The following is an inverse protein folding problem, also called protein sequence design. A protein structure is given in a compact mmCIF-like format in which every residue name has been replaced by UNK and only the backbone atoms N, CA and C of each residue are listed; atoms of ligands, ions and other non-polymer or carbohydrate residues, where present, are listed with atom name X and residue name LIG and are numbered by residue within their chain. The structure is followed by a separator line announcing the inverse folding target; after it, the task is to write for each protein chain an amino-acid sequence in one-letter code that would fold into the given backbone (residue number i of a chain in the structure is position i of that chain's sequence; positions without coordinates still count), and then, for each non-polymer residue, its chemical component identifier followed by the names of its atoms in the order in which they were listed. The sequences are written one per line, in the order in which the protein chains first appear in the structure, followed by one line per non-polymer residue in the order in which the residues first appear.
data_IF_950159488056
#
_entry.id   IF_950159488056
#
_cell.length_a   1.000
_cell.length_b   1.000
_cell.length_c   1.000
_cell.angle_alpha   90.00
_cell.angle_beta   90.00
_cell.angle_gamma   90.00
#
_symmetry.space_group_name_H-M   'P 1'
#
loop_
_entity.id
_entity.type
_entity.pdbx_description
1 polymer ?
#
# COMPACT_ATOMS: atom_id res chain seq x y z
N UNK A 1 -25.83 23.21 -14.02
CA UNK A 1 -24.63 22.70 -13.03
C UNK A 1 -23.79 21.43 -13.55
N UNK A 2 -22.77 21.57 -13.70
CA UNK A 2 -21.72 20.73 -15.05
C UNK A 2 -21.29 19.52 -13.99
N UNK A 3 -21.64 18.15 -14.20
CA UNK A 3 -20.21 17.52 -13.25
C UNK A 3 -19.03 17.88 -13.37
N UNK A 4 -18.48 17.22 -12.69
CA UNK A 4 -16.92 16.57 -13.07
C UNK A 4 -16.68 16.13 -13.66
N UNK A 5 -16.12 15.86 -15.04
CA UNK A 5 -15.66 14.78 -15.51
C UNK A 5 -14.63 13.29 -14.81
N UNK A 6 -15.48 12.10 -14.63
CA UNK A 6 -14.70 11.42 -13.22
C UNK A 6 -13.59 10.89 -14.38
N UNK A 7 -12.02 10.82 -14.65
CA UNK A 7 -11.64 9.72 -15.17
C UNK A 7 -11.97 8.48 -15.46
N UNK A 8 -11.47 7.44 -16.35
CA UNK A 8 -12.13 6.76 -16.14
C UNK A 8 -13.11 5.72 -15.76
N UNK A 9 -13.98 6.77 -15.26
CA UNK A 9 -15.52 6.39 -15.18
C UNK A 9 -15.36 6.07 -13.17
N UNK A 10 -14.56 6.13 -12.54
CA UNK A 10 -14.30 6.25 -11.25
C UNK A 10 -13.42 7.15 -10.54
N UNK A 11 -13.87 7.93 -9.13
CA UNK A 11 -13.71 8.44 -8.38
C UNK A 11 -12.51 8.44 -7.67
N UNK A 12 -11.56 9.21 -7.10
CA UNK A 12 -10.72 9.18 -6.53
C UNK A 12 -10.78 8.64 -5.18
N UNK A 13 -11.59 8.87 -4.85
CA UNK A 13 -12.59 7.50 -3.72
C UNK A 13 -12.47 6.30 -3.57
N UNK A 14 -12.78 6.04 -5.01
CA UNK A 14 -12.64 4.19 -5.68
C UNK A 14 -11.36 3.84 -6.20
N UNK A 15 -10.23 5.24 -6.53
CA UNK A 15 -8.72 4.69 -6.53
C UNK A 15 -8.34 4.28 -5.43
N UNK A 16 -8.57 4.60 -4.23
CA UNK A 16 -8.38 4.61 -2.79
C UNK A 16 -8.42 3.15 -2.52
N UNK A 17 -9.95 2.84 -2.86
CA UNK A 17 -10.47 1.55 -2.78
C UNK A 17 -9.62 0.55 -3.23
N UNK A 18 -9.14 0.79 -4.48
CA UNK A 18 -9.04 -0.59 -5.34
C UNK A 18 -7.67 -0.60 -5.34
N UNK A 19 -6.48 0.54 -4.49
CA UNK A 19 -4.98 0.55 -5.08
C UNK A 19 -4.06 -0.49 -4.82
N UNK A 20 -4.89 -1.50 -3.91
CA UNK A 20 -4.23 -2.72 -3.54
C UNK A 20 -4.55 -3.77 -4.55
N UNK A 21 -5.68 -4.02 -4.66
CA UNK A 21 -5.42 -4.47 -6.06
C UNK A 21 -4.88 -4.98 -7.12
N UNK A 22 -4.79 -3.53 -7.43
CA UNK A 22 -4.07 -2.74 -8.82
C UNK A 22 -2.88 -3.06 -8.64
N UNK A 23 -2.05 -2.48 -7.21
CA UNK A 23 -0.60 -3.41 -7.27
C UNK A 23 -0.42 -4.52 -7.00
N UNK A 24 -1.26 -5.05 -6.40
CA UNK A 24 -1.12 -7.31 -6.57
C UNK A 24 -1.71 -7.13 -8.12
N UNK A 25 -2.28 -6.92 -8.89
CA UNK A 25 -2.77 -7.44 -10.32
C UNK A 25 -3.74 -8.40 -9.71
N UNK A 26 -4.27 -7.92 -9.58
CA UNK A 26 -6.10 -8.47 -8.66
C UNK A 26 -6.84 -7.83 -9.80
N UNK A 27 -7.02 -7.19 -10.28
CA UNK A 27 -8.06 -6.05 -10.64
C UNK A 27 -8.92 -6.80 -12.18
N UNK A 28 -9.76 -7.03 -12.55
CA UNK A 28 -10.06 -7.50 -13.46
C UNK A 28 -9.72 -6.44 -14.75
N UNK A 29 -9.12 -6.72 -15.74
CA UNK A 29 -9.04 -6.02 -17.04
C UNK A 29 -10.07 -4.71 -17.45
N UNK A 30 -11.16 -4.91 -16.89
CA UNK A 30 -11.70 -3.69 -17.01
C UNK A 30 -11.57 -2.41 -16.19
N UNK A 31 -11.64 -2.99 -14.91
CA UNK A 31 -11.12 -2.27 -13.91
C UNK A 31 -10.17 -1.24 -13.89
N UNK A 32 -8.96 -2.56 -14.34
CA UNK A 32 -7.38 -1.89 -14.62
C UNK A 32 -7.66 -1.01 -15.30
N UNK A 33 -8.23 -1.07 -16.36
CA UNK A 33 -8.49 -0.08 -17.96
C UNK A 33 -9.18 1.35 -17.15
N UNK A 34 -10.39 1.44 -16.38
CA UNK A 34 -10.89 2.36 -15.61
C UNK A 34 -9.74 3.06 -14.81
N UNK A 35 -8.50 2.53 -13.60
CA UNK A 35 -7.69 2.63 -13.13
C UNK A 35 -6.52 3.18 -13.71
N UNK A 36 -6.35 2.70 -15.11
CA UNK A 36 -5.01 3.40 -15.64
C UNK A 36 -5.25 4.82 -16.43
N UNK A 37 -6.91 5.05 -17.10
CA UNK A 37 -7.48 5.76 -17.71
C UNK A 37 -7.46 7.13 -16.53
N UNK A 38 -7.84 6.99 -15.15
CA UNK A 38 -7.75 7.60 -14.28
C UNK A 38 -6.57 8.48 -13.74
N UNK A 39 -5.49 7.87 -13.99
CA UNK A 39 -4.18 7.61 -13.36
C UNK A 39 -3.30 8.49 -14.42
N UNK A 40 -3.99 8.68 -15.62
CA UNK A 40 -3.36 9.28 -16.85
C UNK A 40 -3.86 10.95 -16.58
N UNK A 41 -4.92 11.11 -16.01
CA UNK A 41 -5.67 12.43 -16.04
C UNK A 41 -5.96 13.28 -14.80
N UNK A 42 -5.34 12.14 -13.72
CA UNK A 42 -5.15 12.99 -12.24
C UNK A 42 -3.90 12.61 -11.81
N UNK A 43 -3.26 13.75 -11.45
CA UNK A 43 -1.92 13.78 -11.03
C UNK A 43 -1.69 13.42 -9.78
N UNK A 44 -2.45 13.72 -8.58
CA UNK A 44 -2.80 13.54 -7.48
C UNK A 44 -2.89 12.17 -7.08
N UNK A 45 -3.59 11.46 -8.03
CA UNK A 45 -3.53 9.55 -7.70
C UNK A 45 -2.33 9.01 -8.01
N UNK A 46 -1.98 10.03 -9.33
CA UNK A 46 -0.72 8.92 -9.77
C UNK A 46 0.65 9.34 -8.28
N UNK A 47 0.45 9.97 -7.71
CA UNK A 47 1.07 10.43 -6.58
C UNK A 47 1.05 9.90 -5.62
N UNK A 48 -0.30 9.40 -5.12
CA UNK A 48 -0.90 8.49 -4.10
C UNK A 48 -0.52 7.01 -4.17
N UNK A 49 -0.59 6.46 -5.31
CA UNK A 49 -0.10 5.07 -5.84
C UNK A 49 1.28 5.00 -5.83
N UNK A 50 1.98 5.98 -6.07
CA UNK A 50 3.33 5.72 -5.98
C UNK A 50 4.11 6.30 -4.64
N UNK A 51 3.54 6.45 -4.01
CA UNK A 51 3.40 6.47 -2.08
C UNK A 51 3.32 5.08 -1.67
N UNK A 52 2.05 4.82 -1.69
CA UNK A 52 1.76 3.51 -1.68
C UNK A 52 2.79 2.08 -2.35
N UNK A 53 3.37 2.68 -3.46
CA UNK A 53 3.99 1.56 -4.29
C UNK A 53 5.48 1.43 -3.42
N UNK A 54 5.98 2.22 -3.25
CA UNK A 54 6.97 3.07 -2.39
C UNK A 54 7.04 2.29 -0.48
N UNK A 55 5.88 2.63 -0.04
CA UNK A 55 6.09 1.97 0.98
C UNK A 55 5.72 0.38 1.60
N UNK A 56 5.23 0.07 0.28
CA UNK A 56 5.02 -1.21 0.18
C UNK A 56 6.79 -1.72 -0.22
N UNK A 57 6.94 -1.27 -0.98
CA UNK A 57 8.32 -1.59 -0.93
C UNK A 57 9.34 -2.04 0.00
N UNK A 58 9.67 -0.55 0.68
CA UNK A 58 10.61 -0.51 1.98
C UNK A 58 9.70 -1.13 3.34
N UNK A 59 8.60 -1.53 3.28
CA UNK A 59 8.28 -2.40 4.49
C UNK A 59 8.60 -3.85 3.78
N UNK A 60 8.33 -4.58 2.17
CA UNK A 60 9.04 -5.90 1.87
C UNK A 60 10.37 -5.78 2.38
N UNK A 61 11.12 -4.64 2.33
CA UNK A 61 12.59 -4.91 2.45
C UNK A 61 13.29 -4.96 3.56
N UNK A 62 11.80 -3.98 4.54
CA UNK A 62 12.46 -3.94 6.59
C UNK A 62 11.91 -5.88 6.57
N UNK A 63 10.80 -6.03 6.60
CA UNK A 63 10.38 -7.37 6.84
C UNK A 63 11.51 -8.70 6.33
N UNK A 64 12.07 -8.48 5.11
CA UNK A 64 13.21 -9.05 4.44
C UNK A 64 14.74 -8.95 5.31
N UNK A 65 14.96 -8.21 5.75
CA UNK A 65 16.27 -8.18 6.81
C UNK A 65 16.04 -8.28 7.79
N UNK A 66 14.68 -8.33 8.55
CA UNK A 66 13.97 -8.80 10.17
C UNK A 66 14.29 -10.51 9.85
N UNK A 67 14.21 -10.96 8.87
CA UNK A 67 14.41 -12.84 8.99
C UNK A 67 15.33 -13.14 8.45
N UNK A 68 16.00 -12.13 8.14
CA UNK A 68 17.81 -12.60 7.62
C UNK A 68 18.90 -12.41 8.64
N UNK A 69 17.86 -11.55 9.92
CA UNK A 69 18.49 -11.16 11.04
C UNK A 69 19.05 -12.75 11.66
N UNK A 70 20.38 -12.81 12.48
CA UNK A 70 20.71 -14.26 13.24
C UNK A 70 20.34 -13.69 14.45
N UNK A 71 19.45 -12.83 15.27
CA UNK A 71 19.65 -12.92 16.18
C UNK A 71 17.59 -12.46 16.76
N UNK A 72 16.83 -13.38 15.91
CA UNK A 72 15.61 -12.92 15.54
C UNK A 72 14.93 -12.95 17.17
N UNK A 73 15.03 -14.53 17.79
CA UNK A 73 15.12 -15.18 18.23
C UNK A 73 15.66 -14.43 19.86
N UNK A 74 16.78 -13.71 19.78
CA UNK A 74 17.12 -12.93 20.81
C UNK A 74 16.49 -11.50 20.92
N UNK A 75 16.23 -11.21 19.71
CA UNK A 75 15.26 -9.93 19.95
C UNK A 75 14.11 -9.92 19.83
N UNK A 76 13.22 -11.41 19.79
CA UNK A 76 11.84 -11.43 20.49
C UNK A 76 12.30 -12.01 21.99
N UNK A 77 12.98 -12.68 22.17
CA UNK A 77 12.90 -12.81 23.77
C UNK A 77 13.18 -11.66 24.57
N UNK A 78 14.35 -10.51 23.81
CA UNK A 78 14.66 -9.28 24.30
C UNK A 78 13.42 -8.50 24.92
N UNK A 79 12.06 -8.13 23.82
CA UNK A 79 10.76 -8.16 23.62
C UNK A 79 10.08 -8.31 24.47
N UNK A 80 9.54 -9.71 24.72
CA UNK A 80 9.13 -9.96 25.86
C UNK A 80 9.51 -10.38 27.19
N UNK A 81 10.95 -10.05 27.38
CA UNK A 81 11.18 -9.63 28.85
C UNK A 81 11.09 -8.31 29.09
N UNK A 82 10.98 -7.16 28.19
CA UNK A 82 10.87 -5.70 28.06
C UNK A 82 9.22 -5.76 28.19
N UNK A 83 8.32 -6.26 27.62
CA UNK A 83 6.92 -6.61 28.19
C UNK A 83 7.02 -7.10 29.47
N UNK A 84 7.27 -7.87 29.72
CA UNK A 84 7.29 -8.62 31.49
C UNK A 84 7.59 -7.44 32.18
N UNK A 85 8.18 -6.76 32.38
CA UNK A 85 9.20 -5.81 32.94
C UNK A 85 8.55 -4.56 33.36
N UNK A 86 7.45 -4.50 31.98
CA UNK A 86 6.59 -3.33 31.69
C UNK A 86 5.16 -3.49 32.52
N UNK A 87 4.82 -4.95 32.78
CA UNK A 87 3.45 -5.32 33.30
C UNK A 87 3.42 -5.14 34.43
N UNK A 88 2.13 -4.53 35.33
CA UNK A 88 2.03 -4.20 36.69
C UNK A 88 2.09 -5.67 37.31
#
# INVERSE_FOLDING_TARGET
MSFPIIPGGISCREVVEIVTDYLDGALPPEDRDRMDAHLEACPPCVLYVEQIRTTRRLAAQAEAELEQRPDREALLAAFRDFRRATDP
#
